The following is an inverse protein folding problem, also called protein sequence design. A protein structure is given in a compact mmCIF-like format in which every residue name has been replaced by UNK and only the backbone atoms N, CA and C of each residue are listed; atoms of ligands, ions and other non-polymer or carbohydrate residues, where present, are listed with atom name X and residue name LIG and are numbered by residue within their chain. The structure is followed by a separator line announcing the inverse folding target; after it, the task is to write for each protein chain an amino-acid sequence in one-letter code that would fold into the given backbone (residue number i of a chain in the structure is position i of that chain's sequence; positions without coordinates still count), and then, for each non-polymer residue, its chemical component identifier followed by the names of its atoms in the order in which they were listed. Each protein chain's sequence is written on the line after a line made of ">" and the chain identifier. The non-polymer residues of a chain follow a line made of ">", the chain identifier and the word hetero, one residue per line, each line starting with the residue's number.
data_IF_294642297625
#
_entry.id   IF_294642297625
#
_cell.length_a   1.000
_cell.length_b   1.000
_cell.length_c   1.000
_cell.angle_alpha   90.00
_cell.angle_beta   90.00
_cell.angle_gamma   90.00
#
_symmetry.space_group_name_H-M   'P 1'
#
loop_
_entity.id
_entity.type
_entity.pdbx_description
1 polymer ?
#
# COMPACT_ATOMS: atom_id res chain seq x y z
N UNK A 1 15.45 -7.12 -4.53
CA UNK A 1 14.00 -7.17 -4.13
C UNK A 1 12.55 -6.95 -4.78
N UNK A 2 12.71 -7.69 -5.54
CA UNK A 2 10.83 -7.73 -5.90
C UNK A 2 10.56 -8.95 -5.99
N UNK A 3 10.63 -9.45 -4.36
CA UNK A 3 10.81 -11.03 -3.91
C UNK A 3 9.24 -11.00 -2.85
N UNK A 4 9.22 -9.71 -2.10
CA UNK A 4 8.70 -9.45 -0.95
C UNK A 4 7.05 -9.67 -1.01
N UNK A 5 6.64 -9.57 -2.06
CA UNK A 5 5.04 -9.35 -2.50
C UNK A 5 4.68 -10.62 -3.44
N UNK A 6 5.77 -10.74 -4.46
CA UNK A 6 5.60 -12.21 -5.12
C UNK A 6 4.29 -11.90 -6.51
N UNK A 7 3.51 -10.48 -6.02
CA UNK A 7 2.38 -10.37 -7.32
C UNK A 7 2.71 -8.82 -8.03
N UNK A 8 2.82 -8.56 -8.56
CA UNK A 8 2.79 -7.18 -9.32
C UNK A 8 1.85 -6.24 -8.74
N UNK A 9 0.98 -6.67 -8.63
CA UNK A 9 -0.85 -6.07 -8.48
C UNK A 9 -2.13 -7.48 -7.65
N UNK A 10 -2.54 -6.57 -6.54
CA UNK A 10 -3.52 -7.18 -6.21
C UNK A 10 -4.45 -6.69 -5.99
N UNK A 11 -5.64 -7.17 -6.61
CA UNK A 11 -7.13 -6.39 -6.29
C UNK A 11 -7.33 -7.20 -4.80
N UNK A 12 -8.10 -5.73 -4.12
CA UNK A 12 -8.49 -5.85 -2.88
C UNK A 12 -10.02 -5.10 -2.41
N UNK A 13 -10.53 -5.74 -1.90
CA UNK A 13 -12.12 -5.72 -1.82
C UNK A 13 -11.83 -4.10 -0.60
N UNK A 14 -12.49 -3.03 -0.84
CA UNK A 14 -12.06 -1.75 0.42
C UNK A 14 -13.76 -1.43 1.23
N UNK A 15 -13.97 -1.18 2.16
CA UNK A 15 -15.29 -0.79 2.51
C UNK A 15 -15.46 0.41 2.20
N UNK A 16 -16.81 1.27 1.97
CA UNK A 16 -16.51 2.85 1.45
C UNK A 16 -16.04 3.47 2.18
N UNK A 17 -15.34 4.92 1.61
CA UNK A 17 -14.37 5.45 2.74
C UNK A 17 -13.62 4.99 3.33
N UNK A 18 -13.13 3.88 2.78
CA UNK A 18 -11.75 3.60 3.41
C UNK A 18 -10.22 4.22 2.98
N UNK A 19 -9.46 4.31 3.83
CA UNK A 19 -7.77 5.55 3.60
C UNK A 19 -7.08 4.47 3.07
N UNK A 20 -6.35 4.86 2.85
CA UNK A 20 -4.74 4.01 2.01
C UNK A 20 -4.57 3.59 3.53
N UNK A 21 -4.54 3.97 4.80
CA UNK A 21 -3.76 3.26 5.79
C UNK A 21 -4.51 2.05 5.96
N UNK A 22 -6.31 2.22 6.40
CA UNK A 22 -7.11 0.92 6.28
C UNK A 22 -6.51 -0.22 4.91
N UNK A 23 -6.28 0.08 4.15
CA UNK A 23 -5.91 -1.00 2.90
C UNK A 23 -4.39 -1.37 3.54
N UNK A 24 -3.35 -0.85 4.07
CA UNK A 24 -2.14 -0.97 4.65
C UNK A 24 -2.49 -2.12 5.89
N UNK A 25 -3.15 -1.70 6.85
CA UNK A 25 -3.25 -2.48 8.06
C UNK A 25 -3.95 -3.73 6.96
N UNK A 26 -5.25 -4.19 6.56
CA UNK A 26 -5.42 -5.37 5.54
C UNK A 26 -4.07 -5.86 5.02
N UNK A 27 -3.32 -5.51 4.33
CA UNK A 27 -2.09 -5.75 4.00
C UNK A 27 -1.08 -6.51 4.35
N UNK A 28 -0.92 -5.66 5.76
CA UNK A 28 0.13 -6.22 6.70
C UNK A 28 -0.89 -7.61 7.54
N UNK A 29 -1.94 -7.82 7.91
CA UNK A 29 -2.80 -8.37 8.32
C UNK A 29 -2.36 -9.86 7.82
N UNK A 30 -2.62 -9.52 6.24
CA UNK A 30 -2.62 -10.87 5.14
C UNK A 30 -1.09 -10.89 4.82
N UNK A 31 0.06 -10.02 5.14
CA UNK A 31 1.16 -10.43 4.76
C UNK A 31 2.29 -9.67 5.91
N UNK A 32 1.83 -10.50 7.01
CA UNK A 32 2.98 -9.78 8.33
C UNK A 32 4.58 -9.56 7.77
N UNK A 33 5.22 -10.02 6.42
CA UNK A 33 6.20 -9.79 6.28
C UNK A 33 6.39 -8.48 5.65
N UNK A 34 5.41 -8.13 5.04
CA UNK A 34 5.58 -6.83 5.06
C UNK A 34 5.41 -5.18 6.14
N UNK A 35 4.46 -5.47 7.12
CA UNK A 35 4.33 -4.85 8.45
C UNK A 35 6.03 -4.31 8.59
N UNK A 36 7.12 -4.47 8.69
CA UNK A 36 8.33 -4.08 8.97
C UNK A 36 8.49 -3.62 7.90
N UNK A 37 8.36 -3.67 6.39
CA UNK A 37 9.08 -3.03 5.52
C UNK A 37 8.05 -1.61 5.30
N UNK A 38 6.91 -1.91 5.49
CA UNK A 38 5.65 -0.36 4.86
C UNK A 38 5.62 0.70 5.44
N UNK A 39 5.95 -0.03 7.08
CA UNK A 39 5.63 1.13 8.38
C UNK A 39 6.62 2.48 8.38
N UNK A 40 8.19 2.13 7.62
CA UNK A 40 9.22 3.27 7.96
C UNK A 40 8.66 3.75 6.64
N UNK A 41 8.40 4.88 6.06
CA UNK A 41 8.90 5.92 5.18
C UNK A 41 8.37 4.91 3.83
N UNK A 42 7.64 4.46 3.67
CA UNK A 42 6.79 4.36 2.41
C UNK A 42 6.22 5.49 1.91
N UNK A 43 6.23 5.39 0.68
CA UNK A 43 5.21 6.52 -0.37
C UNK A 43 4.41 5.90 -1.01
N UNK A 44 3.02 6.48 -0.93
CA UNK A 44 1.93 5.90 -1.49
C UNK A 44 1.64 6.57 -2.41
N UNK A 45 0.87 6.02 -3.66
CA UNK A 45 0.44 7.08 -4.90
C UNK A 45 -0.76 6.54 -4.87
N UNK A 46 -1.85 7.23 -5.17
CA UNK A 46 -3.46 7.11 -5.79
C UNK A 46 -3.43 7.92 -6.91
N UNK A 47 -3.75 6.87 -7.98
CA UNK A 47 -4.28 7.62 -9.20
C UNK A 47 -2.76 8.30 -10.38
N UNK A 48 -1.45 8.30 -9.79
CA UNK A 48 0.10 8.74 -9.88
C UNK A 48 -0.37 10.29 -8.59
N UNK A 49 -0.76 10.65 -8.22
CA UNK A 49 -0.88 11.31 -7.24
C UNK A 49 -0.05 10.80 -5.79
N UNK A 50 1.07 11.53 -5.61
CA UNK A 50 1.49 11.12 -4.11
C UNK A 50 1.04 11.75 -3.22
N UNK A 51 0.28 11.14 -2.07
CA UNK A 51 -0.53 11.07 -0.94
C UNK A 51 0.15 10.31 0.83
N UNK A 52 -0.96 10.86 1.67
CA UNK A 52 -0.75 10.71 2.97
C UNK A 52 -1.61 9.14 2.91
N UNK A 53 -1.17 8.79 3.94
CA UNK A 53 -1.85 7.79 4.84
C UNK A 53 -3.22 8.00 5.18
N UNK A 54 -4.01 9.46 4.77
CA UNK A 54 -5.25 9.34 5.41
C UNK A 54 -6.82 9.72 4.05
N UNK A 55 -5.42 9.66 2.93
CA UNK A 55 -6.41 9.86 1.78
C UNK A 55 -7.24 9.27 1.81
N UNK A 56 -8.54 9.34 1.51
CA UNK A 56 -9.46 8.24 0.92
C UNK A 56 -9.08 7.70 -0.39
N UNK A 57 -10.36 6.36 -0.39
CA UNK A 57 -10.26 5.42 -1.87
C UNK A 57 -11.49 5.39 -2.03
N UNK A 58 -11.57 5.61 -3.74
CA UNK A 58 -12.86 5.39 -4.29
C UNK A 58 -12.54 3.95 -5.28
N UNK A 59 -13.81 3.50 -5.56
CA UNK A 59 -14.19 2.46 -6.52
C UNK A 59 -13.12 2.69 -7.91
N UNK A 60 -12.52 1.35 -8.16
CA UNK A 60 -11.66 1.95 -9.65
C UNK A 60 -10.73 2.15 -9.29
N UNK A 61 -9.90 3.07 -7.76
CA UNK A 61 -9.06 3.66 -7.40
C UNK A 61 -7.36 2.80 -7.75
N UNK A 62 -6.18 3.54 -8.23
CA UNK A 62 -5.14 2.53 -8.12
C UNK A 62 -4.23 3.38 -7.15
N UNK A 63 -3.69 2.23 -6.57
CA UNK A 63 -3.02 2.69 -5.24
C UNK A 63 -1.62 1.56 -5.40
N UNK A 64 -0.83 2.51 -5.20
CA UNK A 64 0.92 2.21 -5.80
C UNK A 64 1.58 2.26 -4.50
N UNK A 65 1.90 1.49 -4.07
CA UNK A 65 2.77 1.47 -2.56
C UNK A 65 4.27 1.52 -3.02
N UNK A 66 5.27 2.65 -2.74
CA UNK A 66 6.60 2.59 -2.69
C UNK A 66 7.39 2.15 -1.40
N UNK A 67 7.78 1.02 -1.04
CA UNK A 67 8.50 0.56 0.02
C UNK A 67 9.78 1.77 0.28
N UNK A 68 10.41 2.06 1.43
CA UNK A 68 11.79 2.64 1.23
C UNK A 68 12.86 1.82 0.74
N UNK A 69 13.56 3.05 -0.59
CA UNK A 69 14.14 2.09 -1.10
C UNK A 69 15.63 2.02 -0.30
N UNK A 70 16.08 1.00 0.23
CA UNK A 70 17.10 0.94 0.53
C UNK A 70 18.20 0.83 -0.11
N UNK A 71 18.74 2.11 -0.63
CA UNK A 71 20.10 2.22 -1.67
C UNK A 71 21.37 1.61 -0.86
N UNK A 72 21.84 0.63 -1.46
CA UNK A 72 22.91 -0.03 -1.23
C UNK A 72 22.75 -1.41 -0.74
#
# INVERSE_FOLDING_TARGET
>A
HREAVGKAEEELQIEANSKVKDVMDRLVSRHPKLGGLMRKNSIYSLNRSIVDEDAKLSDGDVLAIFPPVGGG
#
